data_IF_304386981134
#
_entry.id   IF_304386981134
#
_cell.length_a   1.000
_cell.length_b   1.000
_cell.length_c   1.000
_cell.angle_alpha   90.00
_cell.angle_beta   90.00
_cell.angle_gamma   90.00
#
_symmetry.space_group_name_H-M   'P 1'
#
loop_
_entity.id
_entity.type
_entity.pdbx_description
1 polymer ?
#
# COMPACT_ATOMS: atom_id res chain seq x y z
N UNK A 1 -6.22 -16.16 6.12
CA UNK A 1 -5.98 -14.94 6.48
C UNK A 1 -4.68 -14.28 6.57
N UNK A 2 -4.34 -13.53 5.70
CA UNK A 2 -2.86 -13.28 5.62
C UNK A 2 -2.45 -11.68 6.69
N UNK A 3 -3.25 -11.35 7.17
CA UNK A 3 -3.05 -9.90 8.02
C UNK A 3 -4.36 -9.61 8.61
N UNK A 4 -4.21 -10.11 10.85
CA UNK A 4 -5.28 -9.50 11.28
C UNK A 4 -4.82 -8.41 12.28
N UNK A 5 -5.96 -7.35 12.26
CA UNK A 5 -5.41 -6.21 13.39
C UNK A 5 -6.43 -6.29 13.91
N UNK A 6 -6.03 -6.05 15.47
CA UNK A 6 -7.52 -6.15 16.43
C UNK A 6 -7.34 -4.77 17.43
N UNK A 7 -7.94 -4.08 17.61
CA UNK A 7 -8.25 -3.34 18.70
C UNK A 7 -6.87 -2.33 18.42
N UNK A 8 -6.15 -1.77 16.93
CA UNK A 8 -4.90 -1.01 16.80
C UNK A 8 -5.32 0.75 17.25
N UNK A 9 -4.65 1.00 18.28
CA UNK A 9 -4.36 2.14 18.66
C UNK A 9 -3.15 2.67 18.57
N UNK A 10 -3.25 4.13 18.40
CA UNK A 10 -1.67 5.27 17.84
C UNK A 10 -2.05 6.53 18.31
N UNK A 11 -1.07 7.06 19.39
CA UNK A 11 -1.63 8.20 19.18
C UNK A 11 0.38 8.90 18.96
N UNK A 12 -0.63 10.18 18.53
CA UNK A 12 0.91 11.34 18.55
C UNK A 12 0.90 12.48 19.58
N UNK A 13 2.05 12.10 20.64
CA UNK A 13 2.03 12.73 21.59
C UNK A 13 0.51 12.18 22.53
N UNK A 14 -0.22 13.94 22.64
CA UNK A 14 -1.98 14.18 23.31
C UNK A 14 -3.07 13.40 21.96
N UNK A 15 -2.19 13.08 20.57
CA UNK A 15 -3.70 13.66 19.84
C UNK A 15 -3.82 11.89 19.64
N UNK A 16 -4.62 11.14 19.86
CA UNK A 16 -5.20 10.12 19.12
C UNK A 16 -5.42 9.76 17.95
N UNK A 17 -4.40 9.37 16.94
CA UNK A 17 -4.98 8.82 15.83
C UNK A 17 -5.72 7.90 15.36
N UNK A 18 -5.90 6.51 16.62
CA UNK A 18 -6.55 5.56 16.09
C UNK A 18 -6.96 4.93 16.80
N UNK A 19 -8.41 4.88 17.53
CA UNK A 19 -9.48 4.62 18.55
C UNK A 19 -9.36 2.92 18.64
N UNK A 20 -8.72 2.23 18.48
CA UNK A 20 -9.11 0.91 18.18
C UNK A 20 -9.76 -0.22 17.21
N UNK A 21 -9.28 0.15 15.63
CA UNK A 21 -9.98 -0.07 15.04
C UNK A 21 -8.99 -1.54 14.63
N UNK A 22 -10.21 -2.74 14.16
CA UNK A 22 -10.10 -3.65 13.76
C UNK A 22 -10.48 -4.39 12.13
N UNK A 23 -9.18 -5.22 11.87
CA UNK A 23 -9.68 -5.16 9.71
C UNK A 23 -8.54 -6.57 9.64
N UNK A 24 -9.26 -7.31 8.56
CA UNK A 24 -8.53 -7.90 8.09
C UNK A 24 -8.19 -8.16 6.27
N UNK A 25 -6.92 -8.82 6.18
CA UNK A 25 -7.04 -9.11 4.65
C UNK A 25 -6.45 -10.71 4.50
N UNK A 26 -7.17 -11.05 3.22
CA UNK A 26 -6.62 -12.72 3.02
C UNK A 26 -5.35 -12.32 2.04
N UNK A 27 -4.97 -13.75 2.06
CA UNK A 27 -3.57 -13.84 0.39
C UNK A 27 -4.42 -13.50 -0.41
N UNK A 28 -4.10 -12.98 -1.31
CA UNK A 28 -4.36 -12.35 -2.46
C UNK A 28 -5.40 -11.13 -2.77
N UNK A 29 -5.63 -10.62 -1.52
CA UNK A 29 -7.43 -9.73 -1.37
C UNK A 29 -6.52 -8.19 -1.69
N UNK A 30 -7.17 -7.53 -2.37
CA UNK A 30 -7.09 -6.32 -2.92
C UNK A 30 -8.57 -5.78 -1.65
N UNK A 31 -7.76 -4.81 -0.18
CA UNK A 31 -8.26 -4.30 0.85
C UNK A 31 -8.70 -2.70 0.41
N UNK A 32 -9.46 -1.84 0.48
CA UNK A 32 -8.97 -0.69 0.68
C UNK A 32 -9.47 0.02 1.99
N UNK A 33 -8.69 0.93 2.49
CA UNK A 33 -9.34 2.19 3.57
C UNK A 33 -9.85 3.61 2.52
N UNK A 34 -11.06 3.89 2.66
CA UNK A 34 -11.25 5.14 2.26
C UNK A 34 -11.84 5.50 3.74
N UNK A 35 -11.45 6.97 3.43
CA UNK A 35 -11.78 8.04 4.31
C UNK A 35 -11.33 9.58 4.19
N UNK A 36 -11.79 10.28 4.91
CA UNK A 36 -11.18 12.36 4.97
C UNK A 36 -9.82 12.08 5.29
N UNK A 37 -9.11 13.50 4.73
CA UNK A 37 -7.82 13.70 5.04
C UNK A 37 -7.86 14.07 6.73
N UNK A 38 -6.82 13.45 7.61
CA UNK A 38 -6.62 13.48 8.88
C UNK A 38 -7.59 12.58 9.53
N UNK A 39 -8.48 11.21 8.97
CA UNK A 39 -8.71 10.29 9.22
C UNK A 39 -8.36 9.08 9.92
N UNK A 40 -7.17 9.27 9.52
CA UNK A 40 -5.91 7.71 10.07
C UNK A 40 -5.48 6.83 8.89
N UNK A 41 -5.51 7.31 8.07
CA UNK A 41 -5.44 6.30 6.65
C UNK A 41 -3.84 5.93 6.83
N UNK A 42 -3.37 6.70 6.29
CA UNK A 42 -1.52 6.55 6.59
C UNK A 42 -1.34 6.68 8.19
N UNK A 43 -1.47 6.77 8.83
CA UNK A 43 -1.34 6.26 10.39
C UNK A 43 -1.50 4.81 10.30
N UNK A 44 -2.64 4.17 9.95
CA UNK A 44 -3.11 2.69 9.94
C UNK A 44 -1.88 2.27 8.92
N UNK A 45 -1.40 2.60 7.91
CA UNK A 45 -0.65 2.31 6.52
C UNK A 45 1.00 1.87 7.78
N UNK A 46 1.08 2.88 8.31
CA UNK A 46 2.18 3.12 9.23
C UNK A 46 2.51 2.37 10.40
N UNK A 47 1.63 1.97 11.25
CA UNK A 47 1.21 0.89 12.03
C UNK A 47 1.47 -0.74 11.64
N UNK A 48 1.05 -0.76 10.69
CA UNK A 48 1.27 -2.33 9.98
C UNK A 48 2.61 -2.21 9.58
N UNK A 49 3.38 -0.94 9.07
CA UNK A 49 4.92 -1.10 8.64
C UNK A 49 5.59 -1.41 10.04
N UNK A 50 4.95 -1.21 10.99
CA UNK A 50 6.00 -1.10 12.40
C UNK A 50 7.12 0.37 12.32
N UNK A 51 6.12 1.74 11.66
CA UNK A 51 6.84 2.71 11.52
C UNK A 51 6.61 3.67 12.56
N UNK A 52 5.53 3.31 13.22
CA UNK A 52 5.02 4.12 14.67
C UNK A 52 4.65 2.83 15.83
N UNK A 53 5.27 3.69 17.19
CA UNK A 53 4.44 2.61 18.24
C UNK A 53 3.03 2.60 18.08
N UNK A 54 2.45 1.07 18.90
CA UNK A 54 1.16 0.99 18.79
C UNK A 54 1.07 1.05 20.54
N UNK A 55 -0.47 1.53 20.97
CA UNK A 55 -0.78 1.25 22.58
C UNK A 55 -0.66 0.09 22.78
N UNK A 56 -0.70 -0.21 23.85
CA UNK A 56 -0.90 -1.50 24.64
C UNK A 56 -2.31 -1.94 24.43
N UNK A 57 -2.92 -3.16 24.24
CA UNK A 57 -3.90 -3.91 23.75
C UNK A 57 -4.16 -3.87 22.58
N UNK A 58 -3.48 -3.03 21.83
CA UNK A 58 -3.70 -3.64 19.98
C UNK A 58 -2.80 -5.10 19.81
N UNK A 59 -3.60 -5.65 18.82
CA UNK A 59 -3.32 -6.96 18.41
C UNK A 59 -2.64 -6.81 16.65
N UNK A 60 -1.18 -6.90 16.42
CA UNK A 60 -1.68 -7.13 14.89
C UNK A 60 -0.81 -8.81 14.64
N UNK A 61 -1.40 -9.96 14.15
CA UNK A 61 -0.94 -10.93 13.27
C UNK A 61 -0.91 -11.43 12.01
N UNK A 62 0.21 -11.13 11.10
CA UNK A 62 0.71 -11.56 10.00
C UNK A 62 1.26 -13.38 9.70
N UNK A 63 0.37 -13.85 8.81
CA UNK A 63 0.62 -15.17 8.60
C UNK A 63 0.93 -15.81 9.72
N UNK A 64 -0.52 -15.65 10.73
CA UNK A 64 -0.01 -16.53 12.62
C UNK A 64 0.86 -16.12 13.28
N UNK A 65 1.78 -15.15 12.99
CA UNK A 65 3.40 -14.72 13.76
C UNK A 65 2.75 -13.23 14.26
N UNK A 66 3.18 -12.75 15.07
CA UNK A 66 2.79 -11.83 16.12
C UNK A 66 3.51 -10.67 15.29
N UNK A 67 2.92 -9.47 14.71
CA UNK A 67 3.69 -8.66 13.98
C UNK A 67 4.36 -7.84 15.05
N UNK A 68 4.02 -7.32 15.76
CA UNK A 68 4.49 -6.45 17.13
C UNK A 68 5.77 -7.04 17.88
N UNK A 69 6.25 -8.13 17.52
CA UNK A 69 7.77 -8.53 18.11
C UNK A 69 8.46 -8.49 16.27
N UNK A 70 8.31 -7.78 15.42
CA UNK A 70 9.08 -7.94 14.75
C UNK A 70 9.37 -6.10 14.68
N UNK A 71 10.49 -5.67 14.54
CA UNK A 71 10.60 -4.45 14.49
C UNK A 71 10.96 -4.24 12.72
N UNK A 72 10.88 -2.68 12.24
CA UNK A 72 9.99 -2.19 10.92
C UNK A 72 11.05 -2.66 10.49
N UNK A 73 12.70 -2.95 10.55
CA UNK A 73 13.57 -3.25 9.31
C UNK A 73 13.44 -4.84 8.67
N UNK A 74 12.60 -5.39 10.13
CA UNK A 74 12.65 -7.01 9.43
C UNK A 74 10.84 -7.22 8.79
N UNK A 75 10.02 -6.27 8.81
CA UNK A 75 8.65 -6.49 8.30
C UNK A 75 8.94 -6.79 6.94
N UNK A 76 10.00 -5.81 5.98
CA UNK A 76 9.90 -6.53 4.59
C UNK A 76 10.66 -7.47 4.69
N UNK A 77 11.86 -8.00 5.22
CA UNK A 77 12.48 -8.98 4.89
C UNK A 77 12.16 -10.65 4.97
N UNK A 78 11.65 -10.06 6.47
CA UNK A 78 11.31 -11.70 6.92
C UNK A 78 9.52 -11.92 6.25
N UNK A 79 8.61 -10.63 6.54
CA UNK A 79 7.15 -11.08 6.48
C UNK A 79 6.71 -10.92 5.12
N UNK A 80 8.12 -10.14 4.23
CA UNK A 80 7.24 -9.55 2.82
C UNK A 80 6.27 -8.47 2.84
N UNK A 81 5.82 -7.44 3.60
CA UNK A 81 5.14 -6.76 3.78
C UNK A 81 6.20 -5.23 3.51
N UNK A 82 5.75 -4.90 2.17
CA UNK A 82 5.93 -3.46 1.45
C UNK A 82 5.10 -2.54 2.19
N UNK A 83 6.15 -0.73 1.82
CA UNK A 83 4.80 -0.02 1.89
C UNK A 83 5.31 1.34 1.10
N UNK A 84 4.81 1.81 0.10
CA UNK A 84 4.74 3.05 -1.11
C UNK A 84 4.14 4.03 -0.16
N UNK A 85 4.72 4.77 0.75
CA UNK A 85 4.47 6.00 1.63
C UNK A 85 4.16 7.08 0.18
N UNK A 86 3.22 7.78 0.79
CA UNK A 86 3.14 8.80 0.34
C UNK A 86 4.06 9.99 -0.25
N UNK A 87 4.22 10.65 -1.17
CA UNK A 87 5.59 11.36 -1.86
C UNK A 87 6.81 10.22 -2.31
N UNK A 88 6.12 8.74 -2.48
CA UNK A 88 7.03 8.11 -3.47
C UNK A 88 8.24 7.80 -2.60
N UNK A 89 9.36 8.51 -2.32
CA UNK A 89 9.93 8.31 -1.57
C UNK A 89 11.31 7.54 -2.14
N UNK A 90 11.74 8.18 -3.60
CA UNK A 90 12.54 7.73 -4.69
C UNK A 90 13.96 7.94 -3.83
N UNK A 91 15.07 7.23 -4.70
CA UNK A 91 16.63 7.98 -4.19
C UNK A 91 16.18 8.78 -5.98
N UNK A 92 16.63 10.21 -5.49
CA UNK A 92 16.59 11.07 -6.67
C UNK A 92 17.36 11.14 -8.07
N UNK A 93 18.81 10.96 -7.62
CA UNK A 93 19.92 10.88 -8.19
C UNK A 93 20.31 9.58 -8.63
N UNK A 94 19.84 8.50 -8.23
CA UNK A 94 20.08 7.26 -8.81
C UNK A 94 19.37 6.87 -10.29
N UNK A 95 19.28 6.42 -10.64
CA UNK A 95 18.75 5.82 -11.90
C UNK A 95 17.66 4.84 -11.32
N UNK A 96 16.84 4.70 -12.32
CA UNK A 96 15.52 3.48 -12.48
C UNK A 96 16.08 2.16 -11.99
N UNK A 97 17.02 1.84 -12.24
CA UNK A 97 18.06 0.31 -12.59
C UNK A 97 18.14 0.33 -11.32
N UNK A 98 19.39 1.25 -10.44
CA UNK A 98 19.60 1.48 -9.47
C UNK A 98 18.81 1.61 -8.28
N UNK A 99 17.58 2.18 -8.28
CA UNK A 99 16.42 2.07 -8.03
C UNK A 99 15.79 1.20 -7.57
N UNK A 100 15.43 -0.47 -8.11
CA UNK A 100 14.97 -1.47 -8.19
C UNK A 100 16.26 -2.15 -7.62
N UNK A 101 17.12 -2.37 -7.99
CA UNK A 101 18.54 -2.98 -7.40
C UNK A 101 18.47 -2.79 -6.18
N UNK A 102 18.45 -1.21 -5.20
CA UNK A 102 18.84 -1.04 -4.48
C UNK A 102 17.26 -1.68 -3.56
N UNK A 103 16.22 -1.59 -4.12
CA UNK A 103 15.07 -2.27 -3.25
C UNK A 103 15.72 -3.69 -2.77
N UNK A 104 16.63 -5.00 -3.59
CA UNK A 104 16.49 -6.23 -3.18
C UNK A 104 17.37 -5.91 -2.65
N UNK A 105 17.94 -5.10 -1.54
CA UNK A 105 19.53 -5.40 -0.25
C UNK A 105 19.09 -6.85 0.25
N UNK A 106 18.02 -6.40 1.08
CA UNK A 106 17.79 -7.03 2.24
C UNK A 106 17.21 -8.80 1.66
N UNK A 107 17.38 -9.04 0.79
CA UNK A 107 16.48 -10.16 -0.15
C UNK A 107 18.22 -10.93 0.04
N UNK A 108 17.54 -12.56 0.23
CA UNK A 108 18.39 -13.89 0.31
C UNK A 108 18.55 -14.51 -1.35
N UNK A 109 17.44 -14.36 -2.11
CA UNK A 109 17.12 -15.56 -2.73
C UNK A 109 17.62 -14.24 -4.15
N UNK A 110 18.90 -13.85 -4.57
CA UNK A 110 19.36 -13.23 -5.47
C UNK A 110 19.17 -13.29 -7.09
N UNK A 111 19.28 -14.51 -7.01
CA UNK A 111 18.98 -15.58 -8.33
C UNK A 111 17.44 -15.41 -8.84
N UNK A 112 16.50 -15.05 -8.64
CA UNK A 112 15.47 -14.58 -8.61
C UNK A 112 15.43 -12.89 -9.18
N UNK A 113 16.46 -12.00 -8.63
CA UNK A 113 16.14 -10.51 -8.71
C UNK A 113 16.17 -10.55 -9.88
N UNK A 114 16.76 -10.60 -11.39
CA UNK A 114 16.72 -10.49 -13.17
C UNK A 114 15.53 -11.02 -13.41
N UNK A 115 15.17 -11.86 -12.75
CA UNK A 115 13.93 -12.24 -13.37
C UNK A 115 12.21 -11.26 -13.10
N UNK A 116 12.91 -11.19 -11.26
CA UNK A 116 11.69 -9.72 -11.16
C UNK A 116 12.23 -8.33 -11.68
N UNK A 117 13.32 -7.90 -12.12
CA UNK A 117 13.72 -6.63 -12.35
C UNK A 117 12.87 -7.02 -14.34
N UNK A 118 12.87 -8.00 -14.64
CA UNK A 118 12.28 -8.38 -16.09
C UNK A 118 10.86 -7.71 -16.09
N UNK A 119 10.23 -8.73 -14.71
CA UNK A 119 8.35 -8.50 -14.45
C UNK A 119 8.23 -7.45 -14.43
N UNK A 120 9.32 -6.38 -13.38
CA UNK A 120 9.30 -4.93 -13.29
C UNK A 120 8.80 -4.58 -14.87
N UNK A 121 9.91 -4.50 -15.71
CA UNK A 121 9.63 -3.95 -17.02
C UNK A 121 8.51 -4.28 -17.71
N UNK A 122 7.82 -5.45 -17.89
CA UNK A 122 7.19 -6.19 -18.02
C UNK A 122 5.44 -5.25 -17.86
N UNK A 123 5.72 -5.06 -16.58
CA UNK A 123 3.98 -4.07 -16.16
C UNK A 123 4.50 -2.99 -16.17
N UNK A 124 5.74 -2.51 -16.04
CA UNK A 124 5.95 -0.75 -16.73
C UNK A 124 6.79 -0.61 -17.39
N UNK A 125 6.42 -0.79 -18.90
CA UNK A 125 7.37 -1.18 -20.18
C UNK A 125 7.85 0.48 -19.98
N UNK A 126 7.30 1.99 -19.53
CA UNK A 126 8.12 3.55 -19.47
C UNK A 126 9.45 3.11 -18.53
N UNK A 127 9.21 2.34 -17.75
CA UNK A 127 10.22 2.00 -16.80
C UNK A 127 11.64 1.45 -17.22
N UNK A 128 11.42 0.62 -18.29
CA UNK A 128 12.46 -0.02 -19.18
C UNK A 128 13.02 0.91 -19.92
N UNK A 129 12.29 1.83 -20.67
CA UNK A 129 12.95 2.67 -21.59
C UNK A 129 13.71 4.00 -20.86
N UNK A 130 13.54 4.16 -19.70
CA UNK A 130 14.05 4.79 -18.96
C UNK A 130 15.50 4.59 -17.86
N UNK A 131 15.26 3.13 -17.59
CA UNK A 131 16.30 2.52 -17.11
C UNK A 131 17.50 2.93 -16.65
N UNK A 132 17.94 4.26 -17.77
CA UNK A 132 18.92 4.53 -17.18
C UNK A 132 19.03 6.15 -17.01
N UNK A 133 17.80 6.31 -16.83
CA UNK A 133 17.47 7.93 -16.35
C UNK A 133 17.55 7.77 -15.02
N UNK A 134 18.39 8.88 -14.43
CA UNK A 134 17.99 9.81 -13.14
C UNK A 134 16.48 9.23 -12.36
N UNK A 135 16.13 9.07 -11.85
CA UNK A 135 14.23 8.74 -11.05
C UNK A 135 13.97 10.38 -10.86
N UNK A 136 14.75 11.52 -10.36
CA UNK A 136 14.49 12.84 -9.96
C UNK A 136 13.80 13.65 -10.92
N UNK A 137 14.58 13.26 -12.61
CA UNK A 137 13.98 14.38 -13.46
C UNK A 137 12.97 13.35 -14.20
N UNK A 138 12.28 12.34 -13.86
CA UNK A 138 10.96 11.88 -14.60
C UNK A 138 9.49 12.09 -13.67
N UNK A 139 8.53 12.45 -14.38
CA UNK A 139 7.29 12.76 -14.56
C UNK A 139 6.58 11.69 -13.34
N UNK A 140 6.17 12.64 -12.47
CA UNK A 140 5.46 12.33 -11.48
C UNK A 140 4.57 10.70 -11.51
N UNK A 141 4.16 10.63 -12.43
CA UNK A 141 3.16 8.99 -13.08
C UNK A 141 4.23 7.95 -13.13
N UNK A 142 5.34 8.23 -13.45
CA UNK A 142 6.88 7.15 -14.30
C UNK A 142 7.33 6.92 -12.32
N UNK A 143 7.28 8.28 -11.85
CA UNK A 143 8.14 8.12 -10.42
C UNK A 143 7.08 7.45 -9.46
N UNK A 144 5.71 7.42 -9.69
CA UNK A 144 5.08 6.34 -9.02
C UNK A 144 4.74 4.74 -9.64
N UNK A 145 5.34 4.65 -10.82
CA UNK A 145 5.37 3.29 -10.99
C UNK A 145 7.09 2.53 -10.57
N UNK A 146 7.49 3.77 -10.61
CA UNK A 146 8.93 2.67 -9.90
C UNK A 146 8.52 2.67 -8.63
N UNK A 147 7.91 3.17 -8.04
CA UNK A 147 7.97 3.56 -5.97
C UNK A 147 7.36 2.01 -6.21
N UNK A 148 6.00 1.46 -6.73
CA UNK A 148 5.47 0.88 -7.12
C UNK A 148 6.70 -0.69 -6.99
N UNK A 149 7.02 -0.47 -8.53
CA UNK A 149 8.02 -1.19 -8.98
C UNK A 149 9.49 -1.75 -7.68
N UNK A 150 9.69 -0.76 -6.57
CA UNK A 150 10.93 -1.09 -5.24
C UNK A 150 9.77 -1.96 -4.69
N UNK A 151 8.73 -1.24 -4.27
CA UNK A 151 7.88 -2.19 -2.94
C UNK A 151 7.96 -3.85 -3.77
N UNK A 152 7.68 -4.13 -5.10
CA UNK A 152 7.37 -5.28 -5.52
C UNK A 152 8.89 -6.12 -5.57
N UNK A 153 10.02 -5.19 -5.73
CA UNK A 153 11.28 -5.94 -5.98
C UNK A 153 11.78 -5.94 -4.35
N UNK A 154 11.30 -5.42 -3.53
CA UNK A 154 11.35 -5.70 -2.06
C UNK A 154 10.58 -6.81 -0.95
N UNK A 155 9.54 -7.37 -1.26
CA UNK A 155 8.71 -8.22 -1.13
C UNK A 155 7.54 -8.02 -1.69
N UNK A 156 6.50 -9.68 -1.59
CA UNK A 156 5.72 -9.45 -2.20
C UNK A 156 4.16 -10.18 -1.99
N UNK A 157 4.35 -10.38 -0.36
CA UNK A 157 3.45 -10.61 0.36
C UNK A 157 2.29 -9.82 0.43
N UNK A 158 2.37 -8.40 0.85
CA UNK A 158 0.92 -7.36 1.14
C UNK A 158 2.31 -6.16 1.33
N UNK A 159 1.27 -5.50 -0.15
CA UNK A 159 1.92 -3.95 -0.40
C UNK A 159 0.72 -2.96 0.33
N UNK A 160 1.43 -2.27 0.71
CA UNK A 160 0.50 -1.20 1.22
C UNK A 160 0.95 0.04 0.63
N UNK A 161 -0.24 0.88 0.08
CA UNK A 161 -0.10 2.14 -0.61
C UNK A 161 -0.99 3.38 0.17
N UNK A 162 0.28 4.35 0.26
CA UNK A 162 -0.68 5.72 0.81
C UNK A 162 -0.82 6.63 -0.59
N UNK A 163 -2.08 6.65 -0.62
CA UNK A 163 -2.60 7.75 -1.67
C UNK A 163 -1.85 7.55 -3.24
N UNK A 164 -1.78 6.04 -3.99
CA UNK A 164 -1.15 6.05 -4.98
C UNK A 164 -1.53 6.85 -6.12
N UNK A 165 -3.02 7.47 -6.27
CA UNK A 165 -3.24 8.09 -7.49
C UNK A 165 -3.35 9.78 -7.41
N UNK A 166 -2.71 9.91 -5.97
CA UNK A 166 -2.42 11.35 -5.98
C UNK A 166 -1.66 12.40 -6.62
N UNK A 167 -2.22 13.19 -7.34
CA UNK A 167 -1.33 13.96 -8.26
C UNK A 167 -0.67 13.67 -9.64
N UNK A 168 -1.50 12.71 -9.96
CA UNK A 168 -1.76 11.70 -11.37
C UNK A 168 -2.73 12.18 -12.00
N UNK A 169 -2.72 12.48 -13.48
CA UNK A 169 -3.83 12.37 -14.57
C UNK A 169 -4.74 11.49 -14.55
N UNK A 170 -5.96 11.31 -15.02
CA UNK A 170 -6.59 10.33 -15.00
C UNK A 170 -6.35 8.96 -15.48
N UNK A 171 -5.83 9.27 -17.19
CA UNK A 171 -4.71 8.44 -17.41
C UNK A 171 -3.69 7.24 -16.52
N UNK A 172 -2.84 8.28 -16.04
CA UNK A 172 -1.83 7.50 -15.49
C UNK A 172 -2.39 7.35 -14.24
N UNK A 173 -3.25 7.70 -13.36
CA UNK A 173 -4.16 7.00 -12.40
C UNK A 173 -4.26 5.75 -12.66
N UNK A 174 -5.17 5.38 -14.14
CA UNK A 174 -5.81 4.07 -14.26
C UNK A 174 -4.70 3.16 -14.69
N UNK A 175 -3.85 3.47 -15.36
CA UNK A 175 -2.63 3.06 -15.62
C UNK A 175 -2.15 2.33 -14.34
N UNK A 176 -1.67 3.48 -13.13
CA UNK A 176 -1.27 2.21 -11.92
C UNK A 176 -1.95 1.01 -11.13
N UNK A 177 -3.60 1.82 -11.34
CA UNK A 177 -4.30 0.64 -10.89
C UNK A 177 -4.02 -0.73 -11.69
N UNK A 178 -4.31 -0.56 -12.79
CA UNK A 178 -4.55 -1.44 -13.78
C UNK A 178 -2.73 -2.65 -13.28
N UNK A 179 -1.51 -1.97 -13.35
CA UNK A 179 -0.27 -2.75 -12.60
C UNK A 179 -0.71 -3.33 -11.59
N UNK A 180 -1.44 -2.56 -10.42
CA UNK A 180 -1.50 -3.22 -9.46
C UNK A 180 -2.31 -4.52 -9.12
N UNK A 181 -3.47 -4.26 -10.46
CA UNK A 181 -4.32 -5.51 -10.28
C UNK A 181 -3.27 -6.78 -11.06
N UNK A 182 -2.35 -6.34 -12.06
CA UNK A 182 -1.99 -7.57 -12.53
C UNK A 182 -0.70 -7.76 -11.78
N UNK A 183 -0.33 -7.27 -10.59
CA UNK A 183 0.58 -7.42 -9.48
C UNK A 183 -0.01 -8.49 -8.48
N UNK A 184 -1.33 -8.03 -7.87
CA UNK A 184 -2.36 -8.94 -7.38
C UNK A 184 -2.59 -10.62 -7.85
N UNK A 185 -3.03 -10.35 -9.39
CA UNK A 185 -3.58 -11.78 -10.13
C UNK A 185 -2.44 -12.71 -10.37
N UNK A 186 -1.60 -11.94 -10.66
CA UNK A 186 -0.21 -13.43 -11.28
C UNK A 186 0.55 -13.29 -10.31
N UNK A 187 1.12 -12.43 -9.45
CA UNK A 187 2.11 -12.74 -8.26
C UNK A 187 1.07 -13.23 -6.86
N UNK A 188 -0.13 -12.90 -7.07
CA UNK A 188 -0.48 -13.41 -5.39
C UNK A 188 -0.33 -12.50 -4.52
N UNK A 189 -0.11 -11.57 -4.51
CA UNK A 189 0.35 -10.03 -3.85
C UNK A 189 -0.91 -9.67 -2.98
N UNK A 190 -1.16 -9.82 -1.89
CA UNK A 190 -2.04 -8.91 -1.45
C UNK A 190 -2.10 -7.38 -1.18
N UNK A 191 -3.21 -6.59 -1.39
CA UNK A 191 -2.85 -5.08 -1.69
C UNK A 191 -3.84 -4.37 -0.07
N UNK A 192 -3.10 -3.71 0.50
CA UNK A 192 -3.64 -2.72 1.07
C UNK A 192 -3.65 -1.89 0.90
N UNK A 193 -4.85 -0.71 -0.07
CA UNK A 193 -4.58 0.41 -0.21
C UNK A 193 -5.19 1.56 0.72
N UNK A 194 -4.62 2.50 0.85
CA UNK A 194 -5.98 3.61 1.77
C UNK A 194 -5.41 4.78 0.50
N UNK A 195 -7.05 5.76 -0.10
CA UNK A 195 -7.20 6.19 -1.33
C UNK A 195 -8.42 7.51 -0.75
N UNK A 196 -8.35 8.85 -1.21
CA UNK A 196 -9.52 9.88 -1.02
C UNK A 196 -10.14 9.51 -2.14
N UNK A 197 -9.46 9.49 -3.06
CA UNK A 197 -10.64 8.86 -3.91
C UNK A 197 -11.47 7.18 -4.05
N UNK A 198 -12.54 7.45 -3.12
CA UNK A 198 -12.94 6.56 -2.87
C UNK A 198 -13.85 5.37 -3.76
N UNK A 199 -14.18 6.06 -4.37
CA UNK A 199 -15.05 5.76 -6.25
C UNK A 199 -14.06 4.29 -6.46
N UNK A 200 -12.63 5.27 -6.56
CA UNK A 200 -11.67 4.55 -7.84
C UNK A 200 -10.96 3.56 -6.88
N UNK A 201 -11.13 3.39 -5.53
CA UNK A 201 -10.55 2.39 -4.67
C UNK A 201 -11.66 1.24 -4.32
N UNK A 202 -12.88 1.66 -4.03
CA UNK A 202 -13.91 1.00 -4.36
C UNK A 202 -14.21 -0.04 -5.51
N UNK A 203 -13.60 0.64 -6.58
CA UNK A 203 -14.17 -0.27 -7.95
C UNK A 203 -12.80 -1.02 -8.27
N UNK A 204 -11.90 -1.05 -7.24
CA UNK A 204 -10.68 -1.59 -7.55
C UNK A 204 -10.18 -2.88 -6.88
N UNK A 205 -10.84 -2.38 -5.52
CA UNK A 205 -10.62 -3.40 -4.63
C UNK A 205 -11.92 -4.62 -4.09
N UNK A 206 -11.95 -5.60 -3.19
CA UNK A 206 -13.07 -6.67 -3.34
C UNK A 206 -13.23 -6.40 -1.97
N UNK A 207 -12.93 -5.71 -0.95
CA UNK A 207 -13.45 -5.47 0.53
C UNK A 207 -12.98 -3.82 0.98
N UNK A 208 -13.83 -3.19 1.52
CA UNK A 208 -13.54 -1.96 1.55
C UNK A 208 -14.01 -1.88 3.29
N UNK A 209 -13.39 -0.73 3.94
CA UNK A 209 -13.47 0.10 4.97
C UNK A 209 -13.50 1.50 5.45
N UNK A 210 -14.07 2.10 5.61
CA UNK A 210 -14.38 3.46 5.84
C UNK A 210 -14.01 3.66 7.28
N UNK A 211 -13.10 4.94 6.78
CA UNK A 211 -12.25 5.36 8.40
C UNK A 211 -13.01 6.86 8.88
N UNK A 212 -13.26 7.42 9.79
CA UNK A 212 -13.89 8.94 10.25
C UNK A 212 -12.96 9.02 11.36
N UNK A 213 -12.20 9.83 11.59
CA UNK A 213 -11.68 10.39 13.19
C UNK A 213 -10.80 9.39 13.72
N UNK A 214 -10.50 8.43 13.10
CA UNK A 214 -9.20 7.28 13.84
C UNK A 214 -10.36 5.99 14.56
N UNK A 215 -11.59 5.98 13.75
CA UNK A 215 -12.63 4.86 14.37
C UNK A 215 -13.13 4.40 12.58
N UNK A 216 -13.33 2.54 12.61
CA UNK A 216 -14.01 2.07 11.64
C UNK A 216 -15.67 2.47 11.75
N UNK A 217 -15.86 2.87 10.87
CA UNK A 217 -17.70 3.41 10.85
C UNK A 217 -18.34 2.79 9.89
N UNK A 218 -17.97 1.84 8.81
CA UNK A 218 -18.28 1.03 7.84
C UNK A 218 -17.74 -0.40 7.38
N UNK A 219 -17.65 -1.15 7.47
CA UNK A 219 -16.81 -2.28 6.31
C UNK A 219 -17.71 -3.29 5.46
N UNK A 220 -17.39 -4.14 4.63
CA UNK A 220 -18.15 -4.95 3.84
C UNK A 220 -17.62 -5.24 2.48
N UNK A 221 -18.15 -5.98 1.74
CA UNK A 221 -17.78 -5.52 -0.14
C UNK A 221 -17.64 -4.48 -0.37
N UNK A 222 -16.78 -4.32 -1.36
CA UNK A 222 -16.88 -2.93 -1.79
C UNK A 222 -17.85 -2.70 -2.58
N UNK A 223 -18.38 -3.96 -3.52
CA UNK A 223 -19.72 -3.42 -4.30
C UNK A 223 -20.97 -3.09 -3.74
N UNK A 224 -20.84 -3.44 -2.12
CA UNK A 224 -22.01 -2.56 -1.78
C UNK A 224 -21.70 -1.68 -0.95
N UNK A 225 -20.55 -1.33 -0.72
CA UNK A 225 -20.23 0.27 -0.22
C UNK A 225 -19.83 1.44 -1.07
N UNK A 226 -19.98 0.70 -2.13
CA UNK A 226 -20.19 1.65 -3.59
C UNK A 226 -21.76 2.08 -4.08
N UNK A 227 -22.40 1.34 -3.21
CA UNK A 227 -24.07 1.32 -3.52
C UNK A 227 -24.40 2.35 -2.24
N UNK A 228 -23.95 1.94 -1.13
CA UNK A 228 -24.60 2.87 -0.01
C UNK A 228 -24.61 4.17 0.25
N UNK A 229 -25.81 4.29 0.77
CA UNK A 229 -26.28 6.00 0.53
C UNK A 229 -25.49 6.58 1.37
N UNK A 230 -24.53 6.46 2.65
CA UNK A 230 -24.04 7.43 3.47
C UNK A 230 -22.25 7.61 2.78
N UNK A 231 -22.06 6.62 2.54
CA UNK A 231 -20.48 6.48 1.74
C UNK A 231 -21.10 7.40 0.37
N UNK A 232 -22.10 7.14 -0.63
CA UNK A 232 -22.16 8.01 -1.84
C UNK A 232 -22.34 9.30 -1.78
N UNK A 233 -23.06 10.01 -0.31
CA UNK A 233 -23.19 11.38 0.04
C UNK A 233 -21.99 11.84 0.43
N UNK A 234 -21.11 11.04 1.90
CA UNK A 234 -20.12 11.10 2.14
C UNK A 234 -18.65 11.12 1.18
N UNK A 235 -18.55 10.50 0.12
CA UNK A 235 -17.19 9.93 -0.26
C UNK A 235 -17.82 10.17 -1.91
N UNK A 236 -18.16 9.87 -2.62
CA UNK A 236 -18.66 9.43 -4.05
C UNK A 236 -19.28 10.84 -4.65
N UNK A 237 -19.30 11.91 -3.87
CA UNK A 237 -19.89 13.26 -4.98
C UNK A 237 -21.61 12.84 -5.33
N UNK A 238 -22.64 12.62 -4.27
CA UNK A 238 -23.75 12.55 -4.90
C UNK A 238 -24.38 13.93 -5.89
#
# INVERSE_FOLDING_TARGET
MLLNVENLRVSYGNIKALHGISFNIDAGEIVTIIGANGAGKSTTLRAVSRMVPVEAGSAMTCMGKDLLTFPADRVVSQLGITHVPEGRRLFGNLTVMENLQLATFARKDRDNVKKDIRRVFEIFPRLEERRSQASGTMSGGEQQMLAIGRAFMSGRRLMLLDEPSMGLSPLLMMNVFQALKEINRQEGTAILLVEQNARLALKFSQKGYVLENGNLVLEGASETLINDPEVKKAYLGG
#
